data_IF_492081522902
#
_entry.id   IF_492081522902
#
_cell.length_a   1.000
_cell.length_b   1.000
_cell.length_c   1.000
_cell.angle_alpha   90.00
_cell.angle_beta   90.00
_cell.angle_gamma   90.00
#
_symmetry.space_group_name_H-M   'P 1'
#
loop_
_entity.id
_entity.type
_entity.pdbx_description
1 polymer ?
#
# COMPACT_ATOMS: atom_id res chain seq x y z
N UNK A 1 87.75 74.52 40.23
CA UNK A 1 87.76 73.82 38.95
C UNK A 1 87.47 72.06 39.38
N UNK A 2 86.80 71.80 38.62
CA UNK A 2 86.31 71.06 37.56
C UNK A 2 84.87 70.50 37.91
N UNK A 3 83.83 70.45 37.69
CA UNK A 3 83.00 69.67 38.23
C UNK A 3 82.72 68.47 36.38
N UNK A 4 83.12 67.03 36.61
CA UNK A 4 82.50 66.28 35.69
C UNK A 4 81.88 65.17 35.97
N UNK A 5 80.81 64.33 35.98
CA UNK A 5 80.48 62.92 36.19
C UNK A 5 79.54 62.34 36.57
N UNK A 6 78.34 62.22 36.86
CA UNK A 6 77.35 61.75 37.54
C UNK A 6 76.36 61.44 36.52
N UNK A 7 76.63 61.42 35.34
CA UNK A 7 74.80 61.13 34.36
C UNK A 7 75.29 59.81 34.02
N UNK A 8 75.87 58.46 33.89
CA UNK A 8 76.08 57.27 33.01
C UNK A 8 75.66 56.23 33.87
N UNK A 9 74.71 56.41 35.07
CA UNK A 9 74.36 54.85 35.55
C UNK A 9 73.03 54.34 35.78
N UNK A 10 71.95 55.33 35.24
CA UNK A 10 70.90 55.06 35.02
C UNK A 10 69.98 54.84 33.88
N UNK A 11 71.13 54.17 32.71
CA UNK A 11 69.99 53.77 31.38
C UNK A 11 70.24 52.33 31.03
N UNK A 12 70.62 51.66 31.99
CA UNK A 12 70.66 49.94 32.51
C UNK A 12 70.00 49.34 32.82
N UNK A 13 68.86 49.55 33.76
CA UNK A 13 68.21 49.18 34.52
C UNK A 13 67.11 49.25 33.66
N UNK A 14 66.30 50.02 33.08
CA UNK A 14 65.42 49.90 32.47
C UNK A 14 64.78 49.15 31.69
N UNK A 15 65.79 48.76 30.76
CA UNK A 15 65.64 47.76 29.48
C UNK A 15 65.63 45.92 29.06
N UNK A 16 65.05 45.80 30.56
CA UNK A 16 64.85 44.49 30.93
C UNK A 16 63.41 43.97 31.77
N UNK A 17 62.64 44.28 31.48
CA UNK A 17 61.24 43.97 31.79
C UNK A 17 60.01 44.12 31.17
N UNK A 18 59.83 44.53 30.23
CA UNK A 18 59.15 44.67 29.09
C UNK A 18 59.14 43.71 27.60
N UNK A 19 59.53 42.15 27.91
CA UNK A 19 58.86 41.46 26.80
C UNK A 19 59.05 39.99 27.57
N UNK A 20 57.94 39.47 28.48
CA UNK A 20 57.74 38.74 28.57
C UNK A 20 55.53 38.58 29.25
N UNK A 21 55.08 39.03 28.24
CA UNK A 21 53.95 39.30 27.94
C UNK A 21 53.42 37.93 27.49
N UNK A 22 53.39 36.77 28.09
CA UNK A 22 52.79 35.34 27.37
C UNK A 22 51.73 35.96 26.84
N UNK A 23 51.82 35.72 25.59
CA UNK A 23 50.59 35.86 24.32
C UNK A 23 50.13 34.06 24.44
N UNK A 24 48.68 34.66 25.38
CA UNK A 24 47.82 33.59 25.61
C UNK A 24 47.15 33.54 24.10
N UNK A 25 47.94 32.85 23.42
CA UNK A 25 47.14 32.44 21.98
C UNK A 25 45.13 31.78 22.59
N UNK A 26 44.39 32.14 22.36
CA UNK A 26 43.12 31.85 22.98
C UNK A 26 42.93 30.45 21.91
N UNK A 27 42.80 29.29 22.03
CA UNK A 27 42.37 28.14 21.23
C UNK A 27 41.23 28.94 21.21
N UNK A 28 41.17 28.71 19.70
CA UNK A 28 39.76 28.59 19.24
C UNK A 28 38.83 27.35 19.63
N UNK A 29 37.96 27.77 20.78
CA UNK A 29 36.73 26.67 21.39
C UNK A 29 36.73 25.16 19.86
N UNK A 30 37.41 24.01 20.41
CA UNK A 30 36.78 23.04 19.32
C UNK A 30 35.19 22.91 19.38
N UNK A 31 34.78 23.22 20.21
CA UNK A 31 33.41 22.53 20.37
C UNK A 31 32.07 23.22 19.27
N UNK A 32 32.57 24.06 18.48
CA UNK A 32 31.75 24.47 17.59
C UNK A 32 31.78 23.61 16.14
N UNK A 33 33.28 23.09 16.07
CA UNK A 33 33.56 22.26 14.94
C UNK A 33 32.75 20.61 15.46
N UNK A 34 32.87 20.53 16.46
CA UNK A 34 32.08 19.17 16.67
C UNK A 34 30.72 19.10 16.63
N UNK A 35 29.73 20.52 17.43
CA UNK A 35 28.75 20.73 17.29
C UNK A 35 27.95 20.34 15.67
N UNK A 36 28.76 21.45 14.74
CA UNK A 36 28.41 21.42 13.54
C UNK A 36 28.74 19.83 12.60
N UNK A 37 29.73 18.88 13.59
CA UNK A 37 29.73 17.41 12.79
C UNK A 37 28.46 17.05 13.65
N UNK A 38 27.62 17.20 14.66
CA UNK A 38 26.86 16.60 15.32
C UNK A 38 25.69 16.61 14.67
N UNK A 39 25.48 18.06 14.55
CA UNK A 39 24.34 18.57 12.94
C UNK A 39 24.05 17.68 11.81
N UNK A 40 25.48 17.62 11.65
CA UNK A 40 25.49 17.35 10.03
C UNK A 40 25.15 15.86 10.14
N UNK A 41 25.82 14.84 11.21
CA UNK A 41 24.94 13.32 11.23
C UNK A 41 23.56 13.15 11.22
N UNK A 42 23.18 14.38 12.41
CA UNK A 42 22.08 13.85 12.65
C UNK A 42 20.78 14.29 11.04
N UNK A 43 21.24 15.47 10.95
CA UNK A 43 20.54 15.87 9.32
C UNK A 43 20.81 14.54 8.42
N UNK A 44 21.57 13.80 8.50
CA UNK A 44 21.93 12.88 7.20
C UNK A 44 21.04 11.38 7.57
N UNK A 45 21.06 11.33 8.93
CA UNK A 45 19.95 10.52 9.29
C UNK A 45 18.93 10.58 9.34
N UNK A 46 18.64 11.91 9.58
CA UNK A 46 17.23 12.27 9.46
C UNK A 46 16.33 11.99 7.95
N UNK A 47 17.47 12.61 6.60
CA UNK A 47 17.36 12.23 5.25
C UNK A 47 17.45 10.96 5.36
N UNK A 48 18.26 9.76 5.89
CA UNK A 48 18.43 8.32 5.76
C UNK A 48 17.02 8.07 6.13
N UNK A 49 16.67 8.37 6.86
CA UNK A 49 15.03 7.59 7.94
C UNK A 49 13.89 8.15 6.91
N UNK A 50 14.10 8.88 6.34
CA UNK A 50 12.81 10.07 5.41
C UNK A 50 13.26 8.86 4.15
N UNK A 51 14.42 8.93 3.04
CA UNK A 51 14.01 7.96 2.31
C UNK A 51 13.73 6.76 2.35
N UNK A 52 14.21 5.74 3.60
CA UNK A 52 13.80 4.61 3.83
C UNK A 52 12.13 4.24 3.94
N UNK A 53 11.98 5.71 5.00
CA UNK A 53 10.29 5.48 4.88
C UNK A 53 9.79 5.46 3.66
N UNK A 54 9.84 6.85 2.93
CA UNK A 54 9.57 7.05 0.71
C UNK A 54 9.73 5.62 0.55
N UNK A 55 10.68 4.62 0.38
CA UNK A 55 10.99 3.61 -0.04
C UNK A 55 10.25 2.50 0.65
N UNK A 56 10.24 2.28 1.55
CA UNK A 56 8.86 1.17 2.50
C UNK A 56 7.09 1.76 1.87
N UNK A 57 7.22 3.02 1.50
CA UNK A 57 6.16 3.33 1.19
C UNK A 57 5.75 2.79 -0.44
N UNK A 58 6.84 3.12 -1.21
CA UNK A 58 6.02 3.52 -2.63
C UNK A 58 6.77 1.95 -3.24
N UNK A 59 7.95 1.35 -2.68
CA UNK A 59 8.44 -0.40 -3.07
C UNK A 59 7.62 -1.61 -3.41
N UNK A 60 6.77 -1.78 -2.43
CA UNK A 60 5.51 -2.12 -2.58
C UNK A 60 4.78 -2.55 -3.15
N UNK A 61 4.34 -1.11 -3.89
CA UNK A 61 2.89 -0.59 -5.03
C UNK A 61 3.92 -1.05 -6.18
N UNK A 62 5.54 -0.44 -6.26
CA UNK A 62 6.01 -1.26 -7.55
C UNK A 62 6.28 -2.66 -7.64
N UNK A 63 6.67 -3.15 -6.78
CA UNK A 63 6.78 -4.72 -7.10
C UNK A 63 4.88 -5.18 -7.47
N UNK A 64 3.97 -4.77 -7.10
CA UNK A 64 2.77 -4.98 -7.39
C UNK A 64 2.61 -5.24 -8.27
N UNK A 65 2.73 -3.64 -8.90
CA UNK A 65 2.43 -3.47 -10.43
C UNK A 65 3.53 -4.09 -11.10
N UNK A 66 4.63 -4.45 -10.78
CA UNK A 66 5.15 -5.29 -11.71
C UNK A 66 5.11 -6.99 -11.90
N UNK A 67 4.43 -7.39 -10.72
CA UNK A 67 3.87 -8.53 -10.82
C UNK A 67 2.56 -8.92 -11.12
N UNK A 68 1.77 -7.59 -11.47
CA UNK A 68 0.31 -7.43 -12.30
C UNK A 68 0.47 -7.16 -13.93
N UNK A 69 1.39 -6.99 -14.42
CA UNK A 69 1.95 -6.43 -15.71
C UNK A 69 0.87 -7.28 -16.67
N UNK A 70 1.20 -9.04 -16.97
CA UNK A 70 1.52 -10.10 -17.79
C UNK A 70 -0.14 -10.70 -16.86
N UNK A 71 -0.46 -9.94 -15.93
CA UNK A 71 -1.97 -11.20 -15.34
C UNK A 71 -3.04 -10.13 -15.07
N UNK A 72 -2.71 -8.83 -16.00
CA UNK A 72 -4.24 -8.51 -16.59
C UNK A 72 -5.46 -8.53 -17.87
N UNK A 73 -6.34 -8.56 -17.83
CA UNK A 73 -6.94 -8.79 -18.97
C UNK A 73 -8.18 -7.82 -18.99
N UNK A 74 -8.55 -7.63 -20.57
CA UNK A 74 -9.63 -6.97 -20.73
C UNK A 74 -10.68 -8.19 -20.60
N UNK A 75 -12.18 -8.33 -20.81
CA UNK A 75 -13.18 -9.27 -20.48
C UNK A 75 -12.88 -10.23 -21.90
N UNK A 76 -12.78 -9.80 -22.96
CA UNK A 76 -12.68 -10.61 -24.21
C UNK A 76 -11.68 -11.40 -24.45
N UNK A 77 -10.31 -10.78 -23.47
CA UNK A 77 -8.87 -11.39 -23.98
C UNK A 77 -8.64 -12.28 -22.41
N UNK A 78 -9.63 -12.55 -21.17
CA UNK A 78 -9.34 -13.01 -20.03
C UNK A 78 -9.15 -14.53 -20.36
N UNK A 79 -8.36 -15.28 -19.85
CA UNK A 79 -8.41 -16.79 -19.75
C UNK A 79 -9.92 -17.12 -19.10
N UNK A 80 -10.21 -18.71 -19.62
CA UNK A 80 -11.23 -19.12 -18.18
C UNK A 80 -10.51 -19.93 -17.63
N UNK A 81 -11.88 -19.92 -16.46
CA UNK A 81 -11.48 -20.09 -15.25
C UNK A 81 -12.88 -20.50 -14.72
N UNK A 82 -12.72 -21.42 -13.64
CA UNK A 82 -14.39 -22.16 -12.77
C UNK A 82 -15.01 -20.69 -12.27
N UNK A 83 -14.16 -20.03 -11.98
CA UNK A 83 -14.84 -18.94 -10.80
C UNK A 83 -14.18 -17.38 -11.09
N UNK A 84 -15.34 -16.05 -11.16
CA UNK A 84 -14.88 -14.94 -10.90
C UNK A 84 -15.15 -14.32 -9.70
N UNK A 85 -14.34 -13.86 -9.07
CA UNK A 85 -14.13 -13.49 -7.82
C UNK A 85 -14.53 -11.50 -7.67
N UNK A 86 -15.84 -11.14 -7.08
CA UNK A 86 -16.08 -9.82 -7.22
C UNK A 86 -16.05 -8.81 -5.91
N UNK A 87 -15.34 -8.47 -5.92
CA UNK A 87 -14.51 -7.31 -4.75
C UNK A 87 -15.79 -6.59 -4.84
N UNK A 88 -16.03 -6.02 -3.34
CA UNK A 88 -16.64 -4.85 -2.62
C UNK A 88 -16.71 -3.67 -3.02
N UNK A 89 -17.40 -2.55 -3.43
CA UNK A 89 -16.89 -1.46 -3.72
C UNK A 89 -17.53 -0.17 -2.78
N UNK A 90 -18.64 -0.55 -2.09
CA UNK A 90 -19.54 0.26 -1.23
C UNK A 90 -20.90 0.60 -1.94
N UNK A 91 -22.21 0.62 -0.99
CA UNK A 91 -23.42 0.63 -1.59
C UNK A 91 -23.29 2.35 -1.38
N UNK A 92 -24.81 2.59 -1.92
CA UNK A 92 -25.30 3.78 -1.48
C UNK A 92 -25.90 3.76 -0.42
N UNK A 93 -26.26 5.04 -0.24
CA UNK A 93 -27.44 5.23 1.26
C UNK A 93 -28.58 4.34 0.67
N UNK A 94 -29.19 4.51 -0.13
CA UNK A 94 -30.62 3.50 -0.76
C UNK A 94 -29.76 2.04 -0.43
N UNK A 95 -28.86 1.71 -0.18
CA UNK A 95 -28.45 -0.04 -0.53
C UNK A 95 -28.38 -0.39 -1.72
N UNK A 96 -28.33 0.26 -2.50
CA UNK A 96 -27.68 -0.15 -4.28
C UNK A 96 -26.64 0.01 -4.54
N UNK A 97 -26.07 -0.84 -5.31
CA UNK A 97 -24.63 -0.99 -5.99
C UNK A 97 -24.06 0.75 -5.94
N UNK A 98 -22.80 1.20 -5.65
CA UNK A 98 -22.35 2.46 -6.35
C UNK A 98 -22.12 1.86 -7.77
N UNK A 99 -21.78 2.72 -8.39
CA UNK A 99 -21.15 2.68 -9.94
C UNK A 99 -20.04 1.99 -10.20
N UNK A 100 -19.08 2.07 -9.12
CA UNK A 100 -18.05 1.36 -9.55
C UNK A 100 -18.03 -0.45 -9.09
N UNK A 101 -19.24 -0.16 -8.17
CA UNK A 101 -19.52 -1.74 -7.79
C UNK A 101 -20.52 -2.58 -8.73
N UNK A 102 -21.20 -1.51 -9.38
CA UNK A 102 -22.13 -1.50 -11.14
C UNK A 102 -21.12 -2.22 -12.18
N UNK A 103 -20.03 -1.22 -12.08
CA UNK A 103 -18.75 -2.38 -13.21
C UNK A 103 -18.28 -3.10 -12.79
N UNK A 104 -17.98 -4.05 -11.80
CA UNK A 104 -17.27 -5.12 -10.85
C UNK A 104 -18.55 -6.01 -11.39
N UNK A 105 -20.08 -5.72 -11.10
CA UNK A 105 -20.78 -7.28 -11.08
C UNK A 105 -20.97 -7.18 -12.93
N UNK A 106 -21.57 -6.09 -13.36
CA UNK A 106 -21.20 -5.94 -14.92
C UNK A 106 -20.45 -6.79 -16.02
N UNK A 107 -19.02 -6.37 -15.57
CA UNK A 107 -17.78 -7.25 -16.02
C UNK A 107 -17.83 -8.48 -15.79
N UNK A 108 -18.20 -9.18 -13.91
CA UNK A 108 -18.75 -10.35 -14.12
C UNK A 108 -19.43 -11.52 -14.46
N UNK A 109 -20.48 -10.55 -15.03
CA UNK A 109 -21.67 -10.98 -15.77
C UNK A 109 -21.59 -11.16 -16.90
N UNK A 110 -20.74 -10.34 -18.33
CA UNK A 110 -20.22 -10.20 -19.45
C UNK A 110 -19.31 -11.79 -19.69
N UNK A 111 -18.32 -12.28 -17.81
CA UNK A 111 -17.50 -13.38 -18.04
C UNK A 111 -18.29 -14.21 -18.32
N UNK A 112 -19.32 -14.41 -17.51
CA UNK A 112 -20.46 -15.32 -17.28
C UNK A 112 -21.16 -15.44 -18.72
N UNK A 113 -21.75 -14.84 -19.21
CA UNK A 113 -22.21 -14.82 -20.68
C UNK A 113 -21.54 -15.39 -21.45
N UNK A 114 -20.28 -15.04 -21.31
CA UNK A 114 -19.29 -15.48 -22.62
C UNK A 114 -18.77 -16.57 -22.58
N UNK A 115 -18.89 -17.61 -21.77
CA UNK A 115 -18.61 -19.21 -20.98
C UNK A 115 -17.41 -19.05 -20.33
N UNK A 116 -16.30 -18.13 -19.96
CA UNK A 116 -15.39 -17.51 -19.38
C UNK A 116 -14.85 -18.33 -18.10
N UNK A 117 -16.46 -18.14 -16.66
CA UNK A 117 -16.44 -18.65 -15.98
C UNK A 117 -18.34 -19.88 -15.68
N UNK A 118 -17.51 -20.14 -14.79
CA UNK A 118 -19.00 -21.37 -14.50
C UNK A 118 -19.88 -20.55 -13.42
N UNK A 119 -18.90 -20.05 -12.33
CA UNK A 119 -19.44 -19.37 -11.03
C UNK A 119 -19.13 -18.09 -10.39
N UNK A 120 -20.16 -16.73 -10.24
CA UNK A 120 -19.41 -15.72 -9.45
C UNK A 120 -19.78 -15.75 -8.01
N UNK A 121 -18.15 -15.32 -7.61
CA UNK A 121 -18.45 -15.31 -5.96
C UNK A 121 -18.34 -14.08 -5.34
N UNK A 122 -19.38 -13.50 -4.86
CA UNK A 122 -20.01 -12.31 -4.61
C UNK A 122 -19.10 -12.07 -3.02
N UNK A 123 -17.84 -10.85 -3.11
CA UNK A 123 -17.17 -11.02 -1.61
C UNK A 123 -17.14 -9.58 -1.67
N UNK A 124 -17.45 -9.05 -0.24
CA UNK A 124 -18.01 -7.90 0.10
C UNK A 124 -18.30 -7.83 1.73
N UNK A 125 -17.95 -6.35 2.21
CA UNK A 125 -18.30 -6.45 3.64
C UNK A 125 -19.68 -6.22 3.95
N UNK A 126 -20.25 -7.13 4.80
CA UNK A 126 -21.60 -7.42 5.82
C UNK A 126 -21.61 -7.03 7.39
N UNK A 127 -19.84 -6.25 7.94
CA UNK A 127 -20.46 -6.01 9.38
C UNK A 127 -21.20 -5.01 10.06
N UNK A 128 -22.11 -4.75 9.13
CA UNK A 128 -22.95 -3.37 9.26
C UNK A 128 -24.11 -3.68 9.68
N UNK A 129 -25.48 -3.30 10.05
CA UNK A 129 -26.93 -3.79 9.84
C UNK A 129 -27.33 -2.51 8.63
N UNK A 130 -27.46 -3.03 7.72
CA UNK A 130 -28.60 -2.34 6.56
C UNK A 130 -26.99 -1.99 5.78
N UNK A 131 -25.67 -2.95 5.57
CA UNK A 131 -24.88 -3.13 4.51
C UNK A 131 -24.75 -4.06 4.25
N UNK A 132 -24.80 -4.56 4.09
CA UNK A 132 -25.11 -6.26 2.81
C UNK A 132 -24.72 -6.26 1.59
N UNK A 133 -23.19 -5.69 1.21
CA UNK A 133 -22.68 -5.09 -0.01
C UNK A 133 -22.99 -6.41 -0.80
N UNK A 134 -22.16 -7.93 -0.06
CA UNK A 134 -22.40 -9.06 -0.93
C UNK A 134 -23.59 -9.53 -1.53
N UNK A 135 -24.75 -9.41 -0.96
CA UNK A 135 -26.35 -9.27 -1.16
C UNK A 135 -27.13 -8.38 -2.38
N UNK A 136 -26.40 -7.28 -2.03
CA UNK A 136 -26.63 -6.44 -2.97
C UNK A 136 -26.24 -6.59 -4.80
N UNK A 137 -24.84 -7.36 -4.55
CA UNK A 137 -24.16 -7.43 -5.86
C UNK A 137 -24.86 -8.68 -6.38
N UNK A 138 -25.36 -9.56 -5.63
CA UNK A 138 -25.63 -11.15 -5.75
C UNK A 138 -27.09 -10.49 -6.52
N UNK A 139 -27.95 -9.80 -6.18
CA UNK A 139 -29.46 -9.19 -6.70
C UNK A 139 -29.34 -8.49 -7.86
N UNK A 140 -28.13 -7.46 -7.79
CA UNK A 140 -27.76 -7.20 -9.29
C UNK A 140 -27.54 -7.90 -9.88
N UNK A 141 -26.77 -8.80 -10.06
CA UNK A 141 -25.82 -9.52 -10.88
C UNK A 141 -27.57 -10.50 -11.42
N UNK A 142 -28.17 -10.98 -10.29
CA UNK A 142 -29.60 -11.63 -10.82
C UNK A 142 -30.80 -10.53 -11.97
N UNK A 143 -30.64 -9.12 -11.72
CA UNK A 143 -31.01 -8.69 -12.58
C UNK A 143 -30.37 -8.36 -13.96
N UNK A 144 -29.40 -8.73 -13.98
CA UNK A 144 -28.29 -8.55 -14.68
C UNK A 144 -29.08 -9.92 -16.14
N UNK A 145 -29.26 -11.18 -15.55
CA UNK A 145 -30.12 -12.27 -16.03
C UNK A 145 -28.82 -13.45 -15.78
N UNK A 146 -28.36 -13.33 -14.77
CA UNK A 146 -27.27 -14.56 -14.16
C UNK A 146 -27.82 -14.90 -13.27
N UNK A 147 -28.02 -16.51 -13.82
CA UNK A 147 -28.51 -17.49 -12.78
C UNK A 147 -28.49 -17.63 -11.26
N UNK A 148 -29.17 -17.27 -10.32
CA UNK A 148 -29.09 -17.37 -8.72
C UNK A 148 -27.74 -18.77 -8.71
N UNK A 149 -28.41 -19.86 -8.96
CA UNK A 149 -27.51 -21.22 -8.72
C UNK A 149 -25.81 -20.63 -9.40
N UNK A 150 -25.67 -20.02 -10.11
CA UNK A 150 -24.34 -19.54 -10.56
C UNK A 150 -23.90 -18.59 -9.83
N UNK A 151 -24.33 -17.89 -8.45
CA UNK A 151 -23.51 -16.71 -7.60
C UNK A 151 -23.61 -17.48 -6.72
N UNK A 152 -22.63 -17.77 -6.26
CA UNK A 152 -22.00 -17.61 -4.86
C UNK A 152 -21.93 -16.36 -4.11
N UNK A 153 -22.07 -16.31 -2.26
CA UNK A 153 -22.05 -14.99 -1.55
C UNK A 153 -21.13 -15.48 -0.41
N UNK A 154 -19.98 -14.93 -0.34
CA UNK A 154 -18.99 -14.65 0.49
C UNK A 154 -19.25 -13.25 1.64
N UNK A 155 -19.84 -13.05 2.92
CA UNK A 155 -19.96 -12.26 3.67
C UNK A 155 -19.41 -11.58 4.42
N UNK A 156 -17.94 -12.54 4.75
CA UNK A 156 -16.85 -11.89 5.62
C UNK A 156 -16.00 -11.04 4.66
N UNK A 157 -16.12 -11.31 3.31
CA UNK A 157 -14.84 -10.97 2.50
C UNK A 157 -14.32 -9.42 2.84
N UNK A 158 -14.26 -8.73 3.78
CA UNK A 158 -14.42 -7.51 4.18
C UNK A 158 -13.11 -7.08 3.90
N UNK A 159 -11.92 -7.68 3.83
CA UNK A 159 -10.93 -6.94 3.18
C UNK A 159 -10.42 -7.95 2.13
N UNK A 160 -9.30 -7.62 1.18
CA UNK A 160 -9.14 -7.71 0.30
C UNK A 160 -8.44 -9.10 0.31
N UNK A 161 -7.21 -9.33 1.69
CA UNK A 161 -7.08 -10.60 1.95
C UNK A 161 -7.86 -11.77 2.17
N UNK A 162 -9.05 -11.30 3.11
CA UNK A 162 -9.59 -11.96 3.31
C UNK A 162 -10.66 -12.66 2.59
N UNK A 163 -11.17 -11.96 1.64
CA UNK A 163 -11.16 -12.48 0.18
C UNK A 163 -10.59 -13.85 -0.20
N UNK A 164 -9.46 -13.08 -0.72
CA UNK A 164 -8.64 -14.38 -1.27
C UNK A 164 -8.28 -15.32 0.00
N UNK A 165 -8.08 -15.48 1.44
CA UNK A 165 -8.15 -16.92 1.99
C UNK A 165 -9.55 -17.70 1.98
N UNK A 166 -10.45 -16.86 2.17
CA UNK A 166 -11.71 -17.83 1.93
C UNK A 166 -12.12 -18.03 0.32
N UNK A 167 -11.44 -17.73 -0.32
CA UNK A 167 -12.01 -18.08 -1.53
C UNK A 167 -11.58 -19.56 -1.69
N UNK A 168 -10.47 -19.86 -1.34
CA UNK A 168 -9.43 -21.17 -1.22
C UNK A 168 -9.64 -22.02 0.51
N UNK A 169 -10.00 -21.04 1.50
CA UNK A 169 -10.47 -22.35 2.57
C UNK A 169 -11.57 -22.69 2.82
N UNK A 170 -13.02 -21.59 2.35
CA UNK A 170 -13.94 -22.18 2.70
C UNK A 170 -14.74 -22.73 1.02
N UNK A 171 -14.36 -21.48 -0.12
CA UNK A 171 -15.13 -22.18 -1.38
C UNK A 171 -14.13 -23.19 -1.94
N UNK A 172 -12.83 -23.62 -1.87
CA UNK A 172 -11.88 -24.59 -2.26
C UNK A 172 -11.69 -24.27 -3.44
N UNK A 173 -11.19 -23.20 -3.62
CA UNK A 173 -10.89 -22.65 -5.02
C UNK A 173 -9.03 -23.05 -5.18
N UNK A 174 -9.32 -23.76 -6.72
CA UNK A 174 -7.51 -23.21 -6.42
C UNK A 174 -6.94 -22.22 -7.24
N UNK A 175 -7.75 -21.72 -8.27
CA UNK A 175 -7.77 -20.88 -9.51
C UNK A 175 -9.15 -19.89 -9.30
N UNK A 176 -8.44 -18.48 -10.21
CA UNK A 176 -10.16 -17.40 -10.13
C UNK A 176 -9.73 -16.47 -10.97
N UNK A 177 -10.44 -15.75 -11.70
CA UNK A 177 -10.33 -14.73 -12.21
C UNK A 177 -11.08 -13.27 -11.20
N UNK A 178 -10.28 -12.27 -10.82
CA UNK A 178 -10.45 -11.41 -9.93
C UNK A 178 -10.89 -9.94 -10.64
N UNK A 179 -12.33 -9.80 -10.39
CA UNK A 179 -13.12 -8.83 -10.80
C UNK A 179 -12.41 -7.43 -10.20
N UNK A 180 -12.23 -6.29 -10.66
CA UNK A 180 -12.34 -5.10 -9.92
C UNK A 180 -11.65 -4.07 -10.81
N UNK A 181 -11.16 -2.97 -10.04
CA UNK A 181 -10.79 -1.49 -11.00
C UNK A 181 -9.09 -1.94 -11.21
N UNK A 182 -8.44 -1.42 -12.16
CA UNK A 182 -7.50 -1.28 -12.50
C UNK A 182 -6.25 -0.73 -11.49
N UNK A 183 -6.47 -0.19 -10.66
CA UNK A 183 -5.88 0.52 -9.48
C UNK A 183 -5.76 -0.22 -8.30
N UNK A 184 -6.95 -1.31 -8.11
CA UNK A 184 -7.11 -2.52 -7.07
C UNK A 184 -6.07 -3.50 -7.60
N UNK A 185 -6.44 -3.98 -9.12
CA UNK A 185 -6.08 -5.68 -9.47
C UNK A 185 -4.91 -5.75 -9.39
N UNK A 186 -3.42 -4.66 -9.07
CA UNK A 186 -2.27 -5.30 -8.40
C UNK A 186 -2.22 -5.86 -7.25
N UNK A 187 -2.41 -5.37 -6.37
CA UNK A 187 -2.80 -5.65 -4.77
C UNK A 187 -3.34 -7.12 -4.54
N UNK A 188 -4.62 -7.00 -5.44
CA UNK A 188 -5.58 -7.92 -5.55
C UNK A 188 -4.69 -9.71 -5.75
N UNK A 189 -4.22 -9.44 -7.06
CA UNK A 189 -3.27 -10.12 -7.38
C UNK A 189 -2.50 -11.06 -6.64
N UNK A 190 -1.54 -9.96 -5.78
CA UNK A 190 -0.09 -9.98 -5.34
C UNK A 190 -0.85 -10.83 -3.72
N UNK A 191 -1.95 -10.77 -3.36
CA UNK A 191 -2.50 -11.42 -2.00
C UNK A 191 -3.01 -11.90 -2.23
N UNK A 192 -4.02 -12.77 -3.89
CA UNK A 192 -4.47 -13.94 -3.87
C UNK A 192 -3.34 -15.23 -4.27
N UNK A 193 -1.88 -14.78 -5.11
CA UNK A 193 -1.15 -15.68 -5.54
C UNK A 193 -0.31 -15.86 -4.14
N UNK A 194 0.19 -15.00 -2.94
CA UNK A 194 0.43 -14.69 -1.93
C UNK A 194 0.22 -16.31 -1.30
N UNK A 195 -1.29 -16.20 -1.07
CA UNK A 195 -2.13 -16.96 0.21
C UNK A 195 -2.21 -18.18 -0.89
N UNK A 196 -1.91 -18.92 -2.34
CA UNK A 196 -1.82 -20.13 -3.02
C UNK A 196 -3.00 -19.90 -3.53
N UNK A 197 -4.14 -18.93 -3.79
CA UNK A 197 -5.29 -19.35 -4.89
C UNK A 197 -4.60 -18.25 -6.26
N UNK A 198 -4.21 -19.00 -7.33
CA UNK A 198 -3.60 -18.94 -8.81
C UNK A 198 -4.59 -17.96 -9.47
N UNK A 199 -4.41 -16.63 -9.30
CA UNK A 199 -5.09 -15.55 -10.03
C UNK A 199 -4.99 -14.84 -11.14
N UNK A 200 -5.68 -14.41 -11.96
CA UNK A 200 -5.46 -13.28 -12.80
C UNK A 200 -6.64 -12.43 -12.73
N UNK A 201 -6.54 -11.22 -13.23
CA UNK A 201 -7.08 -9.80 -12.63
C UNK A 201 -7.83 -9.43 -14.28
N UNK A 202 -8.95 -9.06 -14.22
CA UNK A 202 -10.31 -8.27 -14.96
C UNK A 202 -10.23 -7.41 -14.58
N UNK A 203 -9.87 -6.49 -15.93
CA UNK A 203 -10.44 -5.08 -15.13
C UNK A 203 -12.00 -4.11 -15.73
N UNK A 204 -12.57 -3.75 -13.94
CA UNK A 204 -13.68 -3.66 -14.54
C UNK A 204 -14.12 -2.21 -14.50
N UNK A 205 -13.81 -1.55 -15.79
CA UNK A 205 -13.67 0.10 -16.12
C UNK A 205 -14.59 0.46 -17.42
N UNK A 206 -16.16 -0.32 -17.25
CA UNK A 206 -17.16 0.31 -18.00
C UNK A 206 -16.98 1.83 -18.34
N UNK A 207 -17.43 2.59 -16.96
CA UNK A 207 -17.61 4.20 -16.99
C UNK A 207 -16.06 4.55 -16.68
N UNK A 208 -16.53 6.11 -17.20
CA UNK A 208 -15.21 7.10 -16.96
C UNK A 208 -15.49 7.42 -15.35
N UNK A 209 -14.44 7.55 -14.68
CA UNK A 209 -14.58 8.32 -13.15
C UNK A 209 -13.61 9.64 -12.76
N UNK A 210 -14.35 10.65 -12.13
CA UNK A 210 -13.97 11.71 -12.50
C UNK A 210 -12.63 11.50 -11.77
N UNK A 211 -11.06 12.85 -12.22
CA UNK A 211 -9.91 12.54 -11.78
C UNK A 211 -9.42 12.30 -10.66
N UNK A 212 -10.17 13.54 -9.40
CA UNK A 212 -10.07 13.32 -8.36
C UNK A 212 -10.66 11.91 -7.72
N UNK A 213 -11.47 11.34 -7.76
CA UNK A 213 -11.81 10.18 -7.24
C UNK A 213 -10.36 8.70 -7.82
N UNK A 214 -10.53 9.02 -8.70
CA UNK A 214 -9.17 8.26 -9.39
C UNK A 214 -8.10 8.67 -8.04
N UNK A 215 -7.46 9.75 -8.41
CA UNK A 215 -6.36 10.11 -7.32
C UNK A 215 -6.30 9.83 -5.98
N UNK A 216 -8.09 10.15 -5.20
CA UNK A 216 -7.90 9.69 -3.77
C UNK A 216 -7.62 7.70 -3.67
N UNK A 217 -8.55 7.04 -4.68
CA UNK A 217 -8.12 5.84 -5.02
C UNK A 217 -6.77 5.52 -5.09
N UNK A 218 -6.55 5.52 -5.93
CA UNK A 218 -4.85 5.50 -5.86
C UNK A 218 -3.85 5.47 -4.69
N UNK A 219 -4.06 6.92 -4.17
CA UNK A 219 -3.81 7.22 -3.13
C UNK A 219 -3.45 5.92 -2.05
N UNK A 220 -4.77 5.82 -1.55
CA UNK A 220 -5.49 4.72 -0.64
C UNK A 220 -4.97 3.80 -1.16
N UNK A 221 -4.72 2.68 -2.19
CA UNK A 221 -3.95 2.02 -2.61
C UNK A 221 -2.32 2.21 -2.38
N UNK A 222 -2.38 2.88 -2.73
CA UNK A 222 -0.70 3.56 -2.26
C UNK A 222 -0.40 2.50 -0.68
N UNK A 223 -1.36 2.76 0.12
CA UNK A 223 -0.95 2.43 1.83
C UNK A 223 -1.74 1.49 2.04
N UNK A 224 -2.92 0.53 1.58
CA UNK A 224 -3.13 -0.66 1.46
C UNK A 224 -2.05 -2.12 0.60
N UNK A 225 -1.75 -1.21 -0.04
CA UNK A 225 -0.89 -1.99 -0.43
C UNK A 225 0.78 -2.57 0.03
N UNK A 226 0.87 -0.91 1.08
CA UNK A 226 1.89 -1.48 2.26
C UNK A 226 1.57 -2.44 3.63
N UNK A 227 0.23 -2.28 3.59
CA UNK A 227 -0.75 -3.41 5.25
C UNK A 227 -0.22 -4.24 4.11
N UNK A 228 -1.33 -4.98 2.97
CA UNK A 228 -1.09 -5.93 2.19
C UNK A 228 0.36 -6.56 2.33
N UNK A 229 1.38 -6.41 2.20
CA UNK A 229 2.90 -6.70 2.49
C UNK A 229 3.28 -7.01 3.94
N UNK A 230 2.45 -6.67 5.04
CA UNK A 230 2.57 -6.57 6.51
C UNK A 230 1.82 -7.57 6.73
N UNK A 231 0.48 -7.94 6.15
CA UNK A 231 -0.66 -9.11 6.27
C UNK A 231 0.19 -10.31 5.62
N UNK A 232 0.92 -10.27 4.19
CA UNK A 232 1.51 -11.67 3.92
C UNK A 232 2.63 -12.23 4.63
N UNK A 233 3.84 -11.17 5.25
CA UNK A 233 4.93 -11.41 5.58
C UNK A 233 5.41 -11.05 7.01
N UNK A 234 4.42 -11.00 8.11
CA UNK A 234 4.69 -10.26 9.33
C UNK A 234 3.44 -11.17 9.94
N UNK A 235 1.86 -10.10 9.71
CA UNK A 235 0.84 -10.56 10.46
C UNK A 235 0.25 -11.56 10.31
N UNK A 236 0.04 -12.50 9.04
CA UNK A 236 -0.31 -13.62 9.01
C UNK A 236 -1.89 -13.92 9.28
N UNK A 237 -3.06 -12.56 9.15
CA UNK A 237 -4.25 -12.76 10.52
C UNK A 237 -5.27 -13.71 9.64
N UNK A 238 -5.75 -14.36 10.42
CA UNK A 238 -6.56 -15.73 10.58
C UNK A 238 -8.24 -14.58 9.79
N UNK A 239 -8.59 -14.85 8.88
CA UNK A 239 -10.04 -14.35 8.63
C UNK A 239 -10.87 -15.13 9.57
N UNK A 240 -12.02 -14.75 10.02
CA UNK A 240 -13.12 -15.31 10.20
C UNK A 240 -13.39 -16.31 9.34
N UNK A 241 -13.71 -17.33 9.98
CA UNK A 241 -13.96 -18.77 9.06
C UNK A 241 -15.60 -19.07 9.34
N UNK A 242 -15.96 -19.95 8.65
CA UNK A 242 -17.06 -20.33 8.51
C UNK A 242 -16.92 -22.26 8.50
N UNK A 243 -17.79 -22.82 8.16
CA UNK A 243 -18.17 -24.40 7.58
C UNK A 243 -17.07 -24.12 6.06
N UNK A 244 -16.57 -24.87 5.80
CA UNK A 244 -16.24 -25.60 4.53
C UNK A 244 -17.49 -25.58 3.26
N UNK A 245 -17.49 -24.31 2.24
CA UNK A 245 -18.82 -24.60 1.55
C UNK A 245 -18.35 -24.27 0.05
N UNK A 246 -17.51 -25.91 -0.06
CA UNK A 246 -16.84 -25.93 -1.72
C UNK A 246 -17.62 -25.44 -2.97
N UNK A 247 -17.76 -24.58 -3.52
CA UNK A 247 -18.66 -24.45 -4.77
C UNK A 247 -18.57 -25.23 -6.08
N UNK A 248 -17.73 -25.92 -5.76
CA UNK A 248 -17.85 -27.24 -7.16
C UNK A 248 -17.54 -28.47 -6.18
N UNK A 249 -17.75 -29.67 -6.40
CA UNK A 249 -18.77 -31.07 -6.21
C UNK A 249 -17.26 -31.92 -7.22
N UNK A 250 -15.81 -32.26 -7.36
CA UNK A 250 -15.43 -32.79 -8.23
C UNK A 250 -15.85 -34.45 -8.11
#
# INVERSE_FOLDING_TARGET
>A
MTLQNTESYNYLVTAHFTTNLCQINPRPLESHSMLKRILKFLWRLVLALGAAGLLGILLPRLITTFYAVNRIYQTDEAPSARLAIVFGAGLRRDGTPTPILRDRVETAASLYFSGKVEKLLMSGDNSVLNHNEPESMRQYAISLGVPENAIAVDYAGSRTYDTCYRAKAIFGMKSALLVTQKFHLPRALFLCNALGLEAYGVEANNRNYWRGSLFIWNFREQLATVGAFLDVYVNSPLPVLGEPEPLFVD
#
